data_IF_358922856578
#
_entry.id   IF_358922856578
#
_cell.length_a   1.000
_cell.length_b   1.000
_cell.length_c   1.000
_cell.angle_alpha   90.00
_cell.angle_beta   90.00
_cell.angle_gamma   90.00
#
_symmetry.space_group_name_H-M   'P 1'
#
loop_
_entity.id
_entity.type
_entity.pdbx_description
1 polymer ?
#
# COMPACT_ATOMS: atom_id res chain seq x y z
N UNK A 1 -11.41 -23.56 -15.39
CA UNK A 1 -10.73 -23.39 -14.72
C UNK A 1 -10.58 -21.73 -14.40
N UNK A 2 -11.03 -20.76 -15.26
CA UNK A 2 -11.23 -19.40 -15.33
C UNK A 2 -11.80 -18.69 -14.28
N UNK A 3 -13.21 -19.46 -13.82
CA UNK A 3 -13.76 -18.84 -12.59
C UNK A 3 -13.06 -18.70 -11.70
N UNK A 4 -12.14 -19.75 -11.34
CA UNK A 4 -11.88 -20.02 -10.30
C UNK A 4 -9.83 -18.96 -9.64
N UNK A 5 -9.89 -18.76 -11.33
CA UNK A 5 -8.35 -17.82 -10.95
C UNK A 5 -8.64 -16.66 -11.31
N UNK A 6 -10.16 -16.04 -11.39
CA UNK A 6 -10.54 -14.78 -11.68
C UNK A 6 -11.14 -14.30 -10.22
N UNK A 7 -11.57 -15.67 -8.96
CA UNK A 7 -12.22 -15.18 -7.88
C UNK A 7 -11.17 -15.11 -7.10
N UNK A 8 -9.75 -15.90 -7.04
CA UNK A 8 -8.82 -15.97 -6.55
C UNK A 8 -7.79 -14.18 -6.92
N UNK A 9 -8.10 -13.76 -8.39
CA UNK A 9 -7.44 -12.61 -8.19
C UNK A 9 -8.13 -11.96 -7.64
N UNK A 10 -9.58 -11.59 -7.99
CA UNK A 10 -10.50 -10.35 -6.80
C UNK A 10 -10.14 -10.75 -5.78
N UNK A 11 -9.98 -11.71 -4.79
CA UNK A 11 -9.65 -11.67 -3.38
C UNK A 11 -8.55 -11.09 -3.41
N UNK A 12 -7.37 -11.44 -4.05
CA UNK A 12 -5.67 -10.70 -3.83
C UNK A 12 -6.19 -9.32 -3.98
N UNK A 13 -6.63 -8.98 -5.17
CA UNK A 13 -6.85 -7.45 -5.18
C UNK A 13 -7.75 -6.64 -4.03
N UNK A 14 -8.74 -7.77 -3.54
CA UNK A 14 -9.29 -6.83 -2.10
C UNK A 14 -7.99 -6.59 -0.94
N UNK A 15 -7.24 -7.64 -0.92
CA UNK A 15 -6.52 -7.92 0.39
C UNK A 15 -5.09 -7.12 -0.41
N UNK A 16 -4.84 -6.22 -1.44
CA UNK A 16 -4.00 -5.37 -1.59
C UNK A 16 -4.21 -4.25 -1.84
N UNK A 17 -5.32 -3.81 -1.79
CA UNK A 17 -6.03 -2.34 -1.73
C UNK A 17 -6.02 -2.31 0.47
N UNK A 18 -6.61 -3.93 0.72
CA UNK A 18 -6.39 -3.66 2.38
C UNK A 18 -5.18 -3.40 2.64
N UNK A 19 -4.19 -3.95 2.26
CA UNK A 19 -2.76 -3.85 2.53
C UNK A 19 -2.27 -2.29 1.58
N UNK A 20 -3.13 -1.57 1.36
CA UNK A 20 -2.55 -0.37 0.81
C UNK A 20 -2.11 0.58 2.02
N UNK A 21 -3.54 -0.26 2.67
CA UNK A 21 -3.31 1.02 4.32
C UNK A 21 -2.35 0.17 5.21
N UNK A 22 -2.07 -1.03 4.81
CA UNK A 22 -1.05 -1.84 6.07
C UNK A 22 0.59 -1.70 5.45
N UNK A 23 1.81 -1.73 6.11
CA UNK A 23 2.83 -0.83 5.39
C UNK A 23 3.89 -2.30 5.50
N UNK A 24 3.18 -3.33 5.82
CA UNK A 24 3.39 -4.85 5.87
C UNK A 24 3.10 -5.57 4.24
N UNK A 25 2.27 -4.80 4.08
CA UNK A 25 1.40 -5.73 3.14
C UNK A 25 1.92 -4.95 1.76
N UNK A 26 2.83 -5.35 0.87
CA UNK A 26 2.99 -4.60 -0.25
C UNK A 26 1.45 -4.49 -1.56
N UNK A 27 0.74 -3.62 -1.04
CA UNK A 27 -0.61 -3.73 -1.49
C UNK A 27 -0.37 -3.09 -3.19
N UNK A 28 0.39 -2.43 -3.61
CA UNK A 28 0.80 -2.27 -4.99
C UNK A 28 0.66 -4.05 -5.82
N UNK A 29 1.92 -4.41 -5.50
CA UNK A 29 2.23 -5.49 -5.84
C UNK A 29 1.58 -6.45 -5.63
N UNK A 30 0.60 -6.64 -4.85
CA UNK A 30 -0.57 -7.88 -4.44
C UNK A 30 -1.69 -7.52 -5.49
N UNK A 31 -1.88 -6.38 -5.59
CA UNK A 31 -3.25 -6.08 -6.65
C UNK A 31 -2.28 -6.24 -8.11
N UNK A 32 -1.69 -6.26 -8.50
CA UNK A 32 -0.59 -6.82 -9.91
C UNK A 32 -0.70 -8.00 -9.67
N UNK A 33 -0.86 -8.95 -8.39
CA UNK A 33 -0.90 -10.51 -8.65
C UNK A 33 -2.24 -11.23 -8.98
N UNK A 34 -3.10 -10.04 -8.36
CA UNK A 34 -4.48 -10.29 -8.93
C UNK A 34 -4.59 -10.11 -10.36
N UNK A 35 -4.32 -9.04 -10.76
CA UNK A 35 -4.20 -8.78 -12.53
C UNK A 35 -3.51 -10.15 -13.16
N UNK A 36 -2.39 -10.61 -12.94
CA UNK A 36 -1.43 -11.11 -13.18
C UNK A 36 -2.36 -12.62 -13.68
N UNK A 37 -3.21 -13.12 -12.51
CA UNK A 37 -4.13 -14.43 -12.37
C UNK A 37 -5.02 -14.08 -13.07
N UNK A 38 -5.90 -13.00 -13.28
CA UNK A 38 -6.42 -12.83 -14.67
C UNK A 38 -6.42 -12.85 -16.34
N UNK A 39 -5.12 -12.61 -15.94
CA UNK A 39 -4.44 -12.85 -17.58
C UNK A 39 -3.95 -14.28 -17.91
N UNK A 40 -3.86 -15.30 -16.70
CA UNK A 40 -3.05 -16.48 -16.69
C UNK A 40 -5.08 -17.67 -17.29
N UNK A 41 -5.91 -16.99 -17.24
CA UNK A 41 -6.94 -17.58 -17.61
C UNK A 41 -7.13 -17.24 -19.15
N UNK A 42 -7.34 -18.50 -19.66
CA UNK A 42 -7.44 -18.92 -21.43
C UNK A 42 -8.69 -17.78 -22.17
N UNK A 43 -8.90 -17.15 -21.23
CA UNK A 43 -10.41 -16.29 -22.02
C UNK A 43 -9.80 -15.00 -22.41
N UNK A 44 -9.01 -14.39 -21.48
CA UNK A 44 -8.08 -12.87 -21.77
C UNK A 44 -6.66 -13.20 -22.55
N UNK A 45 -7.05 -12.31 -23.53
CA UNK A 45 -5.47 -12.34 -24.27
C UNK A 45 -4.50 -12.23 -23.68
N UNK A 46 -3.64 -12.66 -23.40
CA UNK A 46 -1.91 -12.33 -22.67
C UNK A 46 -1.62 -10.68 -23.33
N UNK A 47 -1.87 -10.20 -22.62
CA UNK A 47 -1.11 -8.96 -23.09
C UNK A 47 0.34 -8.48 -22.31
N UNK A 48 1.72 -8.96 -22.27
CA UNK A 48 3.33 -9.19 -21.55
C UNK A 48 3.34 -7.45 -21.16
N UNK A 49 3.09 -6.64 -22.33
CA UNK A 49 3.43 -5.42 -22.20
C UNK A 49 2.59 -4.36 -21.44
N UNK A 50 0.93 -4.74 -21.32
CA UNK A 50 0.31 -4.40 -20.07
C UNK A 50 0.57 -4.64 -18.82
N UNK A 51 0.97 -5.98 -18.50
CA UNK A 51 1.77 -6.44 -17.66
C UNK A 51 2.80 -6.05 -16.92
N UNK A 52 3.64 -5.99 -17.79
CA UNK A 52 5.65 -5.30 -17.66
C UNK A 52 5.26 -4.12 -17.16
N UNK A 53 4.10 -3.20 -17.89
CA UNK A 53 4.29 -1.77 -17.82
C UNK A 53 3.76 -1.42 -16.16
N UNK A 54 2.34 -2.40 -16.00
CA UNK A 54 1.55 -2.41 -14.47
C UNK A 54 2.68 -2.91 -13.35
N UNK A 55 3.70 -4.43 -13.67
CA UNK A 55 4.47 -4.83 -13.11
C UNK A 55 5.26 -3.44 -12.64
N UNK A 56 6.21 -2.63 -13.27
CA UNK A 56 6.69 -1.88 -13.30
C UNK A 56 6.48 -0.56 -12.57
N UNK A 57 5.42 0.03 -12.39
CA UNK A 57 4.33 0.89 -11.78
C UNK A 57 3.59 0.37 -10.36
N UNK A 58 3.99 -0.95 -10.04
CA UNK A 58 3.57 -1.29 -9.04
C UNK A 58 5.04 -1.60 -7.65
N UNK A 59 5.85 -1.94 -8.42
CA UNK A 59 7.61 -1.73 -7.95
C UNK A 59 7.77 -0.56 -7.65
N UNK A 60 8.14 0.63 -8.49
CA UNK A 60 8.41 1.96 -8.52
C UNK A 60 7.25 2.66 -7.07
N UNK A 61 5.93 2.09 -7.48
CA UNK A 61 4.77 2.85 -5.85
C UNK A 61 5.37 1.82 -4.54
N UNK A 62 5.92 0.70 -4.63
CA UNK A 62 6.37 0.09 -3.77
C UNK A 62 7.48 0.86 -2.92
N UNK A 63 8.85 0.84 -3.34
CA UNK A 63 9.77 1.65 -3.48
C UNK A 63 9.76 3.05 -2.90
N UNK A 64 8.40 3.77 -3.63
CA UNK A 64 8.33 5.18 -3.29
C UNK A 64 7.85 5.11 -2.14
N UNK A 65 6.82 4.16 -1.47
CA UNK A 65 5.95 3.98 0.32
C UNK A 65 7.23 3.79 1.13
N UNK A 66 8.49 3.67 0.83
CA UNK A 66 9.65 3.81 1.58
C UNK A 66 10.51 4.63 1.84
N UNK A 67 10.52 5.41 0.22
CA UNK A 67 11.06 6.44 0.26
C UNK A 67 10.91 7.48 1.11
N UNK A 68 9.35 8.03 0.32
CA UNK A 68 8.79 8.82 0.66
C UNK A 68 8.60 9.48 2.05
N UNK A 69 8.23 8.77 3.24
CA UNK A 69 8.50 8.53 4.58
C UNK A 69 10.00 9.27 5.50
N UNK A 70 11.17 8.33 4.35
CA UNK A 70 12.38 8.62 4.86
C UNK A 70 12.97 10.05 4.04
N UNK A 71 12.23 10.76 3.28
CA UNK A 71 12.53 11.98 2.58
C UNK A 71 11.43 12.75 3.39
N UNK A 72 10.78 12.72 3.75
CA UNK A 72 9.51 13.44 4.61
C UNK A 72 10.41 13.89 5.70
N UNK A 73 10.68 12.60 6.52
CA UNK A 73 11.31 12.66 8.01
C UNK A 73 12.46 13.72 8.04
N UNK A 74 13.29 13.51 7.05
CA UNK A 74 14.64 13.65 6.87
C UNK A 74 14.67 15.46 6.67
N UNK A 75 13.21 15.89 5.89
CA UNK A 75 12.90 17.06 5.50
C UNK A 75 12.51 18.31 6.43
N UNK A 76 12.08 17.45 8.09
CA UNK A 76 11.80 18.01 9.19
C UNK A 76 12.44 17.62 10.38
N UNK A 77 13.57 17.72 9.60
CA UNK A 77 14.97 17.66 10.80
C UNK A 77 14.53 15.97 11.69
N UNK A 78 14.28 15.29 11.04
CA UNK A 78 13.74 13.91 11.30
C UNK A 78 14.91 12.97 11.65
N UNK A 79 15.36 11.83 12.54
CA UNK A 79 15.99 11.06 11.88
C UNK A 79 15.39 9.37 11.41
N UNK A 80 16.51 8.57 11.49
CA UNK A 80 16.00 6.96 10.60
C UNK A 80 14.81 6.54 12.22
N UNK A 81 14.63 6.57 13.00
CA UNK A 81 14.63 6.64 14.28
C UNK A 81 12.18 6.78 14.49
N UNK A 82 12.58 8.21 13.98
CA UNK A 82 11.36 8.78 13.59
C UNK A 82 10.84 7.73 12.94
N UNK A 83 10.68 7.30 11.27
CA UNK A 83 10.73 6.83 10.66
C UNK A 83 10.25 5.02 10.66
N UNK A 84 11.11 4.68 11.73
CA UNK A 84 10.92 3.24 12.70
C UNK A 84 9.48 3.69 13.38
N UNK A 85 9.47 4.24 14.38
CA UNK A 85 8.50 4.68 15.24
C UNK A 85 7.14 4.92 14.82
N UNK A 86 7.03 5.57 13.53
CA UNK A 86 6.22 5.68 12.59
C UNK A 86 5.44 4.08 12.06
N UNK A 87 6.70 3.21 11.96
CA UNK A 87 6.04 2.04 11.14
C UNK A 87 5.64 0.87 12.82
N UNK A 88 6.12 1.14 13.39
CA UNK A 88 5.56 0.64 15.05
C UNK A 88 4.54 1.15 15.47
N UNK A 89 4.25 2.48 15.49
CA UNK A 89 3.08 2.87 15.97
C UNK A 89 1.75 2.21 15.20
N UNK A 90 2.35 2.25 13.45
CA UNK A 90 1.36 1.79 12.82
C UNK A 90 0.99 0.10 13.31
N UNK A 91 1.72 -0.99 13.69
CA UNK A 91 1.45 -2.08 13.96
C UNK A 91 0.84 -2.17 15.27
N UNK A 92 0.87 -1.17 16.07
CA UNK A 92 0.35 -0.91 17.32
C UNK A 92 -0.53 -0.87 17.03
N UNK A 93 -1.45 0.41 16.36
CA UNK A 93 -2.35 0.57 15.82
C UNK A 93 -3.33 -1.08 15.12
N UNK A 94 -2.88 -1.53 14.84
CA UNK A 94 -3.81 -2.87 13.87
C UNK A 94 -4.00 -3.69 15.02
N UNK A 95 -2.63 -4.38 16.49
CA UNK A 95 -2.77 -4.97 17.33
C UNK A 95 -3.61 -4.41 18.39
N UNK A 96 -3.43 -3.21 18.73
CA UNK A 96 -4.46 -2.24 19.94
C UNK A 96 -5.63 -1.25 19.48
N UNK A 97 -6.53 -1.58 18.34
CA UNK A 97 -7.47 -0.93 18.02
C UNK A 97 -8.04 -0.08 19.01
N UNK A 98 -7.72 0.08 20.27
CA UNK A 98 -8.32 0.98 20.76
C UNK A 98 -8.90 2.05 20.57
N UNK A 99 -8.56 3.02 19.32
CA UNK A 99 -8.99 4.09 18.98
C UNK A 99 -9.72 3.82 17.42
N UNK A 100 -10.07 2.57 17.39
CA UNK A 100 -10.47 2.09 15.99
C UNK A 100 -9.95 2.74 14.92
N UNK A 101 -10.81 3.07 13.76
CA UNK A 101 -9.97 4.32 12.69
C UNK A 101 -9.26 4.75 12.60
N UNK A 102 -9.37 6.04 13.69
CA UNK A 102 -8.82 6.47 13.88
C UNK A 102 -6.91 6.51 14.56
N UNK A 103 -6.81 5.06 14.84
CA UNK A 103 -6.00 4.78 15.82
C UNK A 103 -5.00 4.87 14.52
N UNK A 104 -4.84 4.22 12.86
CA UNK A 104 -4.31 4.02 11.90
C UNK A 104 -3.54 5.36 11.74
N UNK A 105 -3.98 6.75 12.39
CA UNK A 105 -3.11 8.04 12.09
C UNK A 105 -2.68 8.40 13.38
N UNK A 106 -3.20 8.08 14.64
CA UNK A 106 -2.53 8.40 15.78
C UNK A 106 -1.87 8.10 16.30
N UNK A 107 -1.69 6.46 16.03
CA UNK A 107 -0.42 5.37 16.48
C UNK A 107 0.91 5.93 16.08
N UNK A 108 0.88 5.70 14.74
CA UNK A 108 2.10 6.27 13.30
C UNK A 108 2.93 7.74 14.35
N UNK A 109 1.81 8.42 14.03
CA UNK A 109 1.98 9.72 14.89
C UNK A 109 2.83 10.11 16.10
N UNK A 110 2.21 9.20 17.12
CA UNK A 110 2.77 9.32 18.22
C UNK A 110 3.92 8.06 18.33
N UNK A 111 4.11 7.16 17.52
CA UNK A 111 4.73 6.26 17.43
C UNK A 111 6.44 6.30 17.07
N UNK A 112 6.49 7.93 15.69
CA UNK A 112 7.17 8.79 15.29
C UNK A 112 7.98 9.52 16.33
N UNK A 113 7.02 10.22 17.22
CA UNK A 113 7.42 11.45 18.78
C UNK A 113 8.08 10.60 19.16
N UNK A 114 7.65 9.62 19.91
CA UNK A 114 8.13 8.62 20.66
C UNK A 114 9.63 8.44 19.77
N UNK A 115 9.17 7.83 18.61
CA UNK A 115 10.77 7.29 18.11
C UNK A 115 12.02 8.57 18.26
N UNK A 116 11.70 9.66 18.44
CA UNK A 116 12.80 10.68 17.56
C UNK A 116 13.08 11.25 19.22
N UNK A 117 11.81 11.48 20.63
CA UNK A 117 12.20 11.79 21.83
C UNK A 117 13.71 11.04 22.04
N UNK A 118 13.66 9.21 21.63
CA UNK A 118 14.51 8.39 21.98
C UNK A 118 15.77 8.64 21.13
N UNK A 119 16.00 9.22 20.29
CA UNK A 119 16.97 9.51 19.57
C UNK A 119 17.80 11.08 20.11
N UNK A 120 17.50 11.71 21.48
CA UNK A 120 17.34 12.89 22.08
C UNK A 120 17.39 14.05 21.14
N UNK A 121 16.52 14.46 20.14
CA UNK A 121 15.74 15.23 19.85
C UNK A 121 14.92 15.90 20.61
N UNK A 122 14.97 17.04 20.37
CA UNK A 122 14.26 18.39 21.23
C UNK A 122 13.28 18.22 21.25
N UNK A 123 12.35 18.34 22.01
CA UNK A 123 10.80 18.24 21.85
C UNK A 123 9.91 19.00 20.36
N UNK A 124 10.45 19.95 20.47
CA UNK A 124 9.81 20.89 19.33
C UNK A 124 10.08 20.01 17.94
N UNK A 125 11.83 19.30 18.00
CA UNK A 125 12.45 18.97 16.65
C UNK A 125 11.48 17.55 15.96
N UNK A 126 11.26 17.20 17.55
CA UNK A 126 10.67 15.21 17.39
C UNK A 126 8.95 15.64 16.90
N UNK A 127 8.47 16.59 17.47
CA UNK A 127 7.23 17.06 16.67
C UNK A 127 7.36 17.32 15.17
N UNK A 128 8.46 17.92 14.98
CA UNK A 128 8.14 18.41 13.46
C UNK A 128 8.61 17.16 12.64
N UNK A 129 9.66 16.61 13.03
CA UNK A 129 9.69 14.87 12.35
C UNK A 129 9.25 14.18 12.62
N UNK A 130 8.27 14.04 13.63
CA UNK A 130 7.08 12.85 13.38
C UNK A 130 6.03 13.66 12.49
N UNK A 131 5.73 14.67 12.49
CA UNK A 131 4.46 15.35 11.51
C UNK A 131 5.39 15.24 9.97
N UNK A 132 6.33 15.43 9.58
CA UNK A 132 7.17 14.93 8.39
C UNK A 132 6.89 13.65 8.05
N UNK A 133 7.21 12.65 9.10
CA UNK A 133 7.26 11.15 8.80
C UNK A 133 5.85 10.58 8.64
N UNK A 134 4.82 11.17 9.15
CA UNK A 134 3.19 10.67 9.21
C UNK A 134 2.70 11.81 7.89
N UNK A 135 3.18 12.80 7.60
CA UNK A 135 2.89 13.36 6.10
C UNK A 135 2.88 12.40 5.09
N UNK A 136 4.72 12.24 5.54
CA UNK A 136 5.57 10.87 4.14
C UNK A 136 4.46 9.78 4.29
N UNK A 137 4.56 8.93 5.45
CA UNK A 137 3.59 7.84 5.13
C UNK A 137 2.17 7.70 4.56
N UNK A 138 1.38 8.79 4.94
CA UNK A 138 0.11 9.30 4.61
C UNK A 138 0.01 9.79 2.98
N UNK A 139 0.81 10.26 2.55
CA UNK A 139 0.70 10.49 1.13
C UNK A 139 1.02 8.92 0.27
N UNK A 140 2.38 8.47 1.09
CA UNK A 140 2.90 7.33 0.17
C UNK A 140 1.98 5.97 0.16
N UNK A 141 0.85 6.16 1.29
CA UNK A 141 -0.57 5.45 1.66
C UNK A 141 -1.23 5.48 0.29
N UNK A 142 -1.60 7.08 0.24
CA UNK A 142 -2.52 7.47 -0.66
C UNK A 142 -2.16 7.15 -2.37
N UNK A 143 -0.70 7.24 -2.24
CA UNK A 143 -0.21 6.85 -4.26
C UNK A 143 -0.86 5.68 -3.75
N UNK A 144 -0.62 4.62 -3.17
CA UNK A 144 -0.30 3.27 -3.07
C UNK A 144 -2.07 2.66 -3.77
N UNK A 145 -3.17 3.54 -2.77
CA UNK A 145 -4.17 2.86 -2.67
C UNK A 145 -4.99 3.51 -4.03
N UNK A 146 -4.36 4.50 -4.61
CA UNK A 146 -5.13 5.14 -5.84
C UNK A 146 -4.46 4.24 -6.79
N UNK A 147 -3.12 3.87 -6.93
CA UNK A 147 -3.16 2.47 -8.05
C UNK A 147 -3.72 1.32 -7.92
N UNK A 148 -3.85 0.80 -6.07
CA UNK A 148 -4.22 -0.08 -5.98
C UNK A 148 -6.69 -0.16 -6.78
N UNK A 149 -6.53 0.96 -6.56
CA UNK A 149 -8.26 1.25 -6.77
C UNK A 149 -8.01 1.07 -8.53
N UNK A 150 -6.98 1.44 -8.88
CA UNK A 150 -7.29 1.82 -10.67
C UNK A 150 -6.70 0.21 -11.36
N UNK A 151 -6.07 -0.67 -10.54
CA UNK A 151 -5.55 -2.09 -10.71
C UNK A 151 -6.68 -2.88 -10.59
N UNK A 152 -7.68 -2.47 -9.71
CA UNK A 152 -9.45 -2.86 -9.41
C UNK A 152 -9.87 -2.83 -10.77
N UNK A 153 -9.80 -1.23 -10.64
CA UNK A 153 -10.89 -0.84 -12.36
C UNK A 153 -10.09 -1.87 -13.54
N UNK A 154 -9.15 -2.00 -13.65
CA UNK A 154 -8.88 -2.60 -14.76
C UNK A 154 -9.17 -4.12 -14.65
N UNK A 155 -9.05 -4.94 -14.04
CA UNK A 155 -9.23 -6.32 -13.73
C UNK A 155 -11.02 -6.24 -13.92
N UNK A 156 -11.24 -5.02 -13.40
CA UNK A 156 -13.26 -5.65 -13.49
C UNK A 156 -13.70 -4.97 -14.98
N UNK A 157 -13.11 -4.20 -15.78
CA UNK A 157 -13.23 -4.13 -16.89
C UNK A 157 -12.53 -5.01 -17.60
N UNK A 158 -11.97 -5.83 -17.48
CA UNK A 158 -11.11 -7.20 -18.30
C UNK A 158 -12.41 -7.96 -18.43
N UNK A 159 -12.50 -8.55 -16.92
CA UNK A 159 -13.86 -9.79 -16.98
C UNK A 159 -15.30 -9.23 -16.75
N UNK A 160 -15.11 -7.94 -17.51
CA UNK A 160 -16.70 -7.63 -18.09
C UNK A 160 -16.37 -7.80 -19.57
N UNK A 161 -15.26 -7.85 -20.00
CA UNK A 161 -15.37 -7.74 -21.52
C UNK A 161 -15.04 -8.53 -21.87
N UNK A 162 -14.63 -9.93 -21.56
CA UNK A 162 -14.56 -11.02 -21.28
C UNK A 162 -15.09 -11.78 -20.83
N UNK A 163 -16.30 -11.09 -20.25
CA UNK A 163 -17.17 -12.34 -19.38
C UNK A 163 -18.36 -13.83 -19.91
N UNK A 164 -18.45 -13.55 -21.16
CA UNK A 164 -18.60 -14.55 -22.11
C UNK A 164 -18.21 -15.60 -22.21
N UNK A 165 -17.29 -15.13 -22.58
CA UNK A 165 -15.63 -16.30 -22.41
C UNK A 165 -15.63 -17.18 -21.39
N UNK A 166 -15.17 -16.22 -20.21
CA UNK A 166 -14.82 -16.08 -18.60
C UNK A 166 -16.14 -17.20 -17.93
N UNK A 167 -17.35 -17.09 -18.35
CA UNK A 167 -18.90 -17.85 -17.69
C UNK A 167 -19.19 -18.51 -18.81
N UNK A 168 -18.84 -19.15 -20.33
CA UNK A 168 -19.40 -19.82 -20.99
C UNK A 168 -18.80 -21.23 -20.26
N UNK A 169 -19.91 -21.79 -19.94
CA UNK A 169 -20.38 -23.13 -19.34
C UNK A 169 -20.50 -24.04 -20.46
#
# INVERSE_FOLDING_TARGET
>A
MDILLVILGFIIMLVGIAGSFLPILPGAPLSWIGLLLLYLTDAVPNNWWFLGITLAIALLVFALDYIIPAIGTKRFGGSKKGVIGTTIGLIVSIIFPVLGPFGIIIWPFVGAFIGEMINKADSKIAAKAAFGSFLGFLAGTFIKFIVTIVYLGFFIWRVWEYKSDIFSF
#
